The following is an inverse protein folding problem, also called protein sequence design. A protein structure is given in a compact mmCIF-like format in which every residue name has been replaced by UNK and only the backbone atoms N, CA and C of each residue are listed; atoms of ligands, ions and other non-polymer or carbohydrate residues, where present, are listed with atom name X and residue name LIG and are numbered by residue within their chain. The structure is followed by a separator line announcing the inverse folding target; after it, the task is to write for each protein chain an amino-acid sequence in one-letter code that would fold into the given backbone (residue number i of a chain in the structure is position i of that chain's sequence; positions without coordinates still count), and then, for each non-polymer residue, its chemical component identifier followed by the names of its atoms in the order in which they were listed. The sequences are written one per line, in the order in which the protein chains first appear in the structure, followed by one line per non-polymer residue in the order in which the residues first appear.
data_IF_264201449971
#
_entry.id   IF_264201449971
#
_cell.length_a   1.000
_cell.length_b   1.000
_cell.length_c   1.000
_cell.angle_alpha   90.00
_cell.angle_beta   90.00
_cell.angle_gamma   90.00
#
_symmetry.space_group_name_H-M   'P 1'
#
loop_
_entity.id
_entity.type
_entity.pdbx_description
1 polymer ?
#
# COMPACT_ATOMS: atom_id res chain seq x y z
N UNK A 1 -19.00 0.78 20.72
CA UNK A 1 -18.97 0.18 19.96
C UNK A 1 -17.55 0.06 20.04
N UNK A 2 -16.45 -0.70 19.58
CA UNK A 2 -14.86 -0.79 19.27
C UNK A 2 -14.32 -1.69 18.31
N UNK A 3 -13.58 -0.57 17.20
CA UNK A 3 -13.46 -0.82 15.89
C UNK A 3 -11.71 -0.92 16.15
N UNK A 4 -11.23 -2.55 15.67
CA UNK A 4 -9.98 -2.85 15.64
C UNK A 4 -9.39 -2.05 14.67
N UNK A 5 -8.03 -1.99 13.92
CA UNK A 5 -7.71 -1.24 12.83
C UNK A 5 -6.40 -1.98 12.40
N UNK A 6 -6.01 -3.08 11.42
CA UNK A 6 -4.97 -3.78 11.15
C UNK A 6 -4.22 -2.69 9.66
N UNK A 7 -3.33 -2.17 10.44
CA UNK A 7 -2.42 -1.07 9.45
C UNK A 7 -0.79 -1.99 8.66
N UNK A 8 -1.28 -1.76 7.43
CA UNK A 8 -0.22 -2.13 6.36
C UNK A 8 0.11 -1.22 5.44
N UNK A 9 1.90 -1.11 5.48
CA UNK A 9 2.31 -0.60 4.28
C UNK A 9 3.60 -1.01 3.97
N UNK A 10 4.00 -0.40 3.05
CA UNK A 10 5.45 -1.01 1.79
C UNK A 10 5.16 -2.44 1.50
N UNK A 11 4.81 -2.93 1.72
CA UNK A 11 4.38 -4.82 0.78
C UNK A 11 5.63 -4.89 -0.32
N UNK A 12 5.88 -3.75 -0.79
CA UNK A 12 6.52 -4.16 -2.40
C UNK A 12 6.40 -5.64 -2.98
N UNK A 13 5.13 -6.12 -3.03
CA UNK A 13 5.23 -7.38 -4.03
C UNK A 13 5.41 -7.38 -4.84
N UNK A 14 6.65 -7.96 -5.51
CA UNK A 14 6.45 -8.32 -6.77
C UNK A 14 6.90 -9.40 -7.30
N UNK A 15 6.62 -10.91 -6.52
CA UNK A 15 6.44 -12.03 -7.47
C UNK A 15 5.94 -13.08 -6.19
N UNK A 16 5.47 -14.36 -6.78
CA UNK A 16 4.67 -15.23 -5.56
C UNK A 16 5.89 -16.14 -4.48
N UNK A 17 7.18 -15.61 -4.60
CA UNK A 17 8.18 -15.52 -3.99
C UNK A 17 8.49 -15.37 -2.63
N UNK A 18 7.74 -13.77 -2.82
CA UNK A 18 7.75 -12.72 -1.43
C UNK A 18 7.61 -13.60 -0.23
N UNK A 19 8.39 -13.56 0.68
CA UNK A 19 7.84 -13.89 2.25
C UNK A 19 6.63 -13.71 2.46
N UNK A 20 6.21 -12.52 2.33
CA UNK A 20 5.21 -11.42 2.74
C UNK A 20 4.01 -12.52 2.57
N UNK A 21 3.54 -12.63 1.51
CA UNK A 21 2.81 -14.07 0.87
C UNK A 21 2.30 -15.01 2.00
N UNK A 22 3.46 -15.56 2.25
CA UNK A 22 2.85 -16.81 3.58
C UNK A 22 2.54 -16.09 4.89
N UNK A 23 2.03 -14.81 5.09
CA UNK A 23 2.06 -14.51 6.18
C UNK A 23 0.78 -14.12 6.50
N UNK A 24 0.14 -14.14 5.88
CA UNK A 24 -1.48 -13.77 5.86
C UNK A 24 -2.40 -13.90 6.97
N UNK A 25 -1.70 -15.40 7.41
CA UNK A 25 -2.94 -16.16 8.93
C UNK A 25 -1.75 -15.38 9.96
N UNK A 26 -0.88 -15.46 9.71
CA UNK A 26 0.07 -14.68 10.93
C UNK A 26 -0.21 -13.31 11.55
N UNK A 27 -0.58 -13.04 10.32
CA UNK A 27 -1.04 -11.26 10.10
C UNK A 27 -2.22 -10.89 10.77
N UNK A 28 -3.48 -11.79 10.32
CA UNK A 28 -4.69 -11.62 10.48
C UNK A 28 -4.72 -11.94 12.04
N UNK A 29 -3.86 -12.98 12.93
CA UNK A 29 -3.73 -13.55 14.03
C UNK A 29 -3.69 -12.11 14.86
N UNK A 30 -2.86 -11.35 14.53
CA UNK A 30 -2.32 -10.08 14.96
C UNK A 30 -3.74 -9.33 16.03
N UNK A 31 -5.07 -9.67 15.70
CA UNK A 31 -6.19 -8.69 16.38
C UNK A 31 -7.03 -9.77 16.32
N UNK A 32 -6.66 -10.74 16.68
CA UNK A 32 -7.63 -11.72 17.27
C UNK A 32 -8.16 -11.86 18.87
N UNK A 33 -7.08 -11.26 19.52
CA UNK A 33 -7.56 -10.98 20.94
C UNK A 33 -8.47 -9.99 21.66
N UNK A 34 -8.66 -9.25 20.48
CA UNK A 34 -9.59 -7.90 20.37
C UNK A 34 -10.71 -7.94 19.38
N UNK A 35 -10.72 -9.22 18.72
CA UNK A 35 -11.92 -9.71 18.23
C UNK A 35 -13.60 -9.88 18.96
N UNK A 36 -13.40 -10.15 20.06
CA UNK A 36 -14.25 -10.46 21.05
C UNK A 36 -14.96 -9.11 21.19
N UNK A 37 -14.31 -8.09 21.70
CA UNK A 37 -14.66 -7.08 22.04
C UNK A 37 -15.72 -6.13 20.84
N UNK A 38 -14.90 -6.43 19.57
CA UNK A 38 -14.87 -5.86 18.15
C UNK A 38 -16.19 -5.65 17.60
N UNK A 39 -16.67 -4.52 16.93
CA UNK A 39 -17.97 -4.18 16.41
C UNK A 39 -17.57 -4.18 14.76
N UNK A 40 -16.07 -4.42 14.30
CA UNK A 40 -15.56 -4.49 13.08
C UNK A 40 -14.07 -4.99 12.96
N UNK A 41 -13.03 -4.81 11.83
CA UNK A 41 -12.28 -4.82 11.62
C UNK A 41 -11.87 -3.26 10.54
N UNK A 42 -11.38 -2.96 10.38
CA UNK A 42 -10.73 -2.50 9.21
C UNK A 42 -9.46 -2.55 9.04
N UNK A 43 -8.72 -3.04 7.54
CA UNK A 43 -7.97 -3.37 6.96
C UNK A 43 -7.52 -2.36 6.10
N UNK A 44 -6.03 -1.32 6.78
CA UNK A 44 -5.54 -0.33 6.29
C UNK A 44 -4.61 -0.84 5.47
N UNK A 45 -4.82 -0.08 4.06
CA UNK A 45 -3.27 -0.50 3.23
C UNK A 45 -2.71 0.89 2.49
N UNK A 46 -1.77 1.33 3.64
CA UNK A 46 -1.16 3.03 3.71
C UNK A 46 -0.30 3.15 2.03
N UNK A 47 0.14 2.06 1.16
CA UNK A 47 0.54 2.52 0.20
C UNK A 47 1.78 1.37 -0.06
N UNK A 48 2.27 1.59 -1.33
CA UNK A 48 3.32 0.92 -1.26
C UNK A 48 3.45 -1.16 -1.85
N UNK A 49 1.98 -1.06 -2.44
CA UNK A 49 1.66 -2.33 -2.44
C UNK A 49 2.35 -3.52 -3.16
N UNK A 50 2.63 -2.77 -4.56
CA UNK A 50 3.34 -3.56 -5.50
C UNK A 50 4.54 -2.98 -5.65
N UNK A 51 5.38 -3.79 -6.02
CA UNK A 51 6.64 -3.37 -6.16
C UNK A 51 6.81 -2.28 -7.67
N UNK A 52 5.77 -2.22 -8.50
CA UNK A 52 6.23 -1.57 -9.83
C UNK A 52 4.92 -1.60 -10.46
N UNK A 53 3.83 -1.35 -9.09
CA UNK A 53 2.39 -1.39 -9.90
C UNK A 53 1.58 -2.16 -10.91
N UNK A 54 2.54 -3.40 -11.30
CA UNK A 54 1.75 -4.45 -12.88
C UNK A 54 0.62 -5.52 -11.94
N UNK A 55 -0.05 -5.23 -13.13
CA UNK A 55 -1.00 -5.96 -12.79
C UNK A 55 -1.24 -7.44 -12.43
N UNK A 56 0.16 -8.37 -12.27
CA UNK A 56 0.14 -9.34 -11.73
C UNK A 56 0.76 -8.87 -10.46
N UNK A 57 1.04 -8.15 -9.88
CA UNK A 57 1.40 -7.91 -8.71
C UNK A 57 0.51 -7.49 -7.67
N UNK A 58 -0.54 -6.81 -8.45
CA UNK A 58 -2.05 -6.65 -7.54
C UNK A 58 -3.06 -7.96 -7.55
N UNK A 59 -2.68 -8.52 -8.62
CA UNK A 59 -3.59 -10.27 -8.47
C UNK A 59 -2.60 -10.82 -7.40
N UNK A 60 -1.43 -10.70 -7.15
CA UNK A 60 -0.99 -11.55 -5.61
C UNK A 60 -1.64 -11.13 -4.38
N UNK A 61 -1.33 -9.84 -4.57
CA UNK A 61 -2.17 -8.58 -2.95
C UNK A 61 -3.59 -8.70 -2.87
N UNK A 62 -3.97 -9.03 -4.03
CA UNK A 62 -5.70 -9.46 -3.98
C UNK A 62 -6.11 -10.88 -3.05
N UNK A 63 -5.05 -11.84 -3.59
CA UNK A 63 -5.42 -13.06 -3.16
C UNK A 63 -4.49 -12.97 -1.61
N UNK A 64 -3.49 -12.53 -1.05
CA UNK A 64 -3.02 -12.11 0.39
C UNK A 64 -3.96 -11.31 0.77
N UNK A 65 -4.89 -9.68 0.57
CA UNK A 65 -5.66 -9.78 1.31
C UNK A 65 -7.07 -10.34 1.58
N UNK A 66 -7.43 -11.09 0.60
CA UNK A 66 -8.64 -12.48 0.40
C UNK A 66 -8.13 -13.34 1.84
N UNK A 67 -7.12 -13.82 2.40
CA UNK A 67 -6.32 -14.47 2.77
C UNK A 67 -6.46 -14.14 4.40
N UNK A 68 -6.27 -12.81 4.71
CA UNK A 68 -5.92 -12.38 5.91
C UNK A 68 -7.43 -12.06 5.93
N UNK A 69 -8.69 -11.56 5.43
CA UNK A 69 -10.14 -11.28 5.28
C UNK A 69 -10.49 -12.59 5.91
N UNK A 70 -10.48 -13.57 5.14
CA UNK A 70 -11.51 -14.85 5.36
C UNK A 70 -10.81 -15.88 6.63
N UNK A 71 -9.47 -15.56 6.93
CA UNK A 71 -8.78 -16.01 8.36
C UNK A 71 -9.13 -15.26 9.38
N UNK A 72 -9.87 -13.90 9.51
CA UNK A 72 -10.46 -13.03 10.16
C UNK A 72 -12.16 -13.37 10.75
N UNK A 73 -12.76 -13.86 9.39
CA UNK A 73 -13.85 -13.72 9.28
C UNK A 73 -14.13 -15.60 9.76
N UNK A 74 -12.88 -16.29 9.79
CA UNK A 74 -13.05 -17.36 10.43
C UNK A 74 -13.17 -17.44 11.88
N UNK A 75 -12.31 -16.50 12.59
CA UNK A 75 -11.94 -16.09 14.22
C UNK A 75 -13.12 -15.87 14.68
N UNK A 76 -14.12 -14.72 13.88
CA UNK A 76 -14.91 -14.12 14.05
C UNK A 76 -16.05 -13.40 13.06
N UNK A 77 -17.62 -14.20 13.29
CA UNK A 77 -18.15 -13.29 12.47
C UNK A 77 -18.59 -11.77 12.46
N UNK A 78 -17.92 -10.69 11.91
CA UNK A 78 -17.87 -9.47 12.15
C UNK A 78 -17.68 -8.98 10.67
N UNK A 79 -17.88 -7.61 10.48
CA UNK A 79 -17.72 -6.99 8.91
C UNK A 79 -15.85 -6.64 9.21
N UNK A 80 -15.56 -6.87 7.71
CA UNK A 80 -14.01 -6.70 8.09
C UNK A 80 -14.20 -5.49 6.53
N UNK A 81 -13.48 -4.65 6.48
CA UNK A 81 -13.21 -3.54 5.27
C UNK A 81 -12.27 -3.22 5.10
N UNK A 82 -12.02 -2.88 4.01
CA UNK A 82 -10.75 -2.82 3.11
C UNK A 82 -10.45 -1.29 3.07
N UNK A 83 -9.31 -0.30 3.84
CA UNK A 83 -9.06 1.28 2.92
C UNK A 83 -7.62 1.26 2.43
N UNK A 84 -7.61 1.44 1.30
CA UNK A 84 -6.51 1.04 0.64
C UNK A 84 -6.37 2.27 -0.03
N UNK A 85 -4.81 2.67 0.27
CA UNK A 85 -4.74 4.09 -0.79
C UNK A 85 -3.04 3.65 -1.65
N UNK A 86 -2.38 3.59 -2.69
CA UNK A 86 -1.46 3.59 -3.34
C UNK A 86 -0.63 4.63 -3.08
N UNK A 87 0.54 4.22 -3.03
CA UNK A 87 1.91 4.55 -3.01
C UNK A 87 2.88 5.44 -4.21
N UNK A 88 3.98 5.31 -4.12
CA UNK A 88 4.48 5.81 -5.49
C UNK A 88 4.80 4.84 -5.94
N UNK A 89 5.29 3.38 -5.55
CA UNK A 89 5.57 2.54 -6.30
C UNK A 89 4.61 1.81 -7.21
N UNK A 90 3.08 2.32 -6.65
CA UNK A 90 1.76 1.42 -7.16
C UNK A 90 1.59 1.74 -8.35
N UNK A 91 1.99 2.64 -9.09
CA UNK A 91 2.20 3.03 -10.51
C UNK A 91 2.59 2.02 -11.21
N UNK A 92 2.13 1.50 -12.36
CA UNK A 92 2.81 0.69 -14.10
C UNK A 92 2.96 2.21 -14.62
N UNK A 93 4.82 2.40 -14.61
CA UNK A 93 5.59 3.64 -15.61
C UNK A 93 5.46 2.72 -16.99
N UNK A 94 6.02 1.68 -16.88
CA UNK A 94 5.63 0.98 -18.38
C UNK A 94 5.29 1.18 -19.60
N UNK A 95 3.87 1.62 -19.35
CA UNK A 95 2.65 2.00 -19.71
C UNK A 95 2.48 3.52 -20.74
N UNK A 96 3.49 4.64 -19.84
CA UNK A 96 3.12 6.02 -20.08
C UNK A 96 3.78 6.91 -20.55
N UNK A 97 4.85 6.54 -21.07
CA UNK A 97 6.27 6.69 -21.48
C UNK A 97 6.22 8.04 -22.64
N UNK A 98 5.83 8.19 -23.59
CA UNK A 98 6.10 9.30 -24.45
C UNK A 98 5.70 10.54 -23.74
N UNK A 99 4.45 11.07 -23.39
CA UNK A 99 3.61 12.47 -22.47
C UNK A 99 4.66 12.89 -21.57
N UNK A 100 4.74 11.47 -20.53
CA UNK A 100 5.87 11.76 -19.32
C UNK A 100 7.07 12.28 -19.38
N UNK A 101 7.62 11.45 -20.48
CA UNK A 101 8.75 12.00 -20.81
C UNK A 101 9.43 13.21 -21.49
N UNK A 102 8.07 13.55 -22.43
CA UNK A 102 8.76 14.77 -23.15
C UNK A 102 8.13 16.08 -22.07
N UNK A 103 7.05 15.61 -20.89
CA UNK A 103 7.06 16.92 -19.96
C UNK A 103 8.25 16.49 -18.75
N UNK A 104 8.78 15.77 -18.82
CA UNK A 104 10.37 15.71 -17.50
C UNK A 104 11.03 16.27 -18.33
N UNK A 105 11.20 15.99 -19.78
CA UNK A 105 12.62 16.74 -20.48
C UNK A 105 12.36 18.32 -20.24
N UNK A 106 10.91 18.84 -20.73
CA UNK A 106 10.78 20.18 -20.56
C UNK A 106 11.12 21.08 -19.50
N UNK A 107 10.77 20.67 -18.06
CA UNK A 107 11.17 20.72 -17.29
C UNK A 107 12.33 21.21 -16.54
N UNK A 108 13.13 19.69 -17.00
CA UNK A 108 14.88 19.85 -16.97
C UNK A 108 15.37 20.91 -17.50
N UNK A 109 15.08 21.17 -19.10
CA UNK A 109 15.54 22.05 -19.79
C UNK A 109 14.99 23.46 -19.51
N UNK A 110 14.14 23.68 -18.33
CA UNK A 110 13.60 25.07 -18.42
C UNK A 110 14.65 25.31 -16.94
N UNK A 111 15.98 25.74 -16.92
CA UNK A 111 16.69 26.25 -15.61
C UNK A 111 15.54 27.46 -15.06
N UNK A 112 14.31 26.75 -14.25
CA UNK A 112 13.72 28.25 -13.62
C UNK A 112 14.04 27.60 -12.07
N UNK A 113 14.78 28.67 -11.29
CA UNK A 113 15.38 29.17 -10.17
C UNK A 113 14.27 28.82 -9.37
N UNK A 114 12.80 29.62 -9.73
CA UNK A 114 12.06 28.98 -8.52
C UNK A 114 11.73 27.65 -8.32
N UNK A 115 11.17 26.58 -9.28
CA UNK A 115 11.37 25.07 -8.79
C UNK A 115 11.93 24.42 -8.40
N UNK A 116 13.45 24.79 -7.89
CA UNK A 116 14.63 24.35 -7.19
C UNK A 116 14.04 25.02 -5.72
N UNK A 117 13.92 26.12 -5.29
CA UNK A 117 13.38 26.40 -4.36
C UNK A 117 12.61 25.89 -3.30
N UNK A 118 11.80 25.18 -4.03
CA UNK A 118 10.16 24.75 -3.38
C UNK A 118 10.58 23.20 -3.19
N UNK A 119 11.40 22.80 -4.01
CA UNK A 119 11.77 20.87 -3.52
C UNK A 119 12.55 20.59 -2.29
N UNK A 120 13.77 21.48 -2.16
CA UNK A 120 14.62 21.43 -1.51
C UNK A 120 13.77 21.62 0.34
N UNK A 121 12.71 22.41 0.60
CA UNK A 121 12.70 23.16 1.42
C UNK A 121 11.36 22.21 2.18
N UNK A 122 11.05 21.13 1.43
CA UNK A 122 9.94 19.97 1.88
C UNK A 122 10.42 18.81 2.19
N UNK A 123 12.19 18.79 2.04
CA UNK A 123 12.43 17.40 1.91
C UNK A 123 13.47 17.62 4.01
N UNK A 124 13.51 18.40 4.38
CA UNK A 124 14.13 18.61 5.38
C UNK A 124 13.49 19.04 6.71
N UNK A 125 11.67 18.69 6.52
CA UNK A 125 11.16 18.95 7.87
C UNK A 125 10.97 17.75 8.27
N UNK A 126 10.86 16.19 8.08
CA UNK A 126 10.92 15.24 8.29
C UNK A 126 11.53 13.95 9.05
N UNK A 127 13.05 15.03 9.15
CA UNK A 127 13.95 13.97 9.81
C UNK A 127 14.16 14.71 11.70
N UNK A 128 13.42 14.41 12.48
CA UNK A 128 13.85 14.06 13.87
C UNK A 128 12.72 13.63 14.67
#
# INVERSE_FOLDING_TARGET
MTSVILHLSDMHIKSAKDPILKRAKSIAACVFSSLPSASGVFVVVSGDIAFSGQADQYALAATFFDEIRSTILAEAELPVSFVIAPGNHDCDFDKNNSARKMLIKSIDESDDPEIDAIGYRNLYINSR
#
